data_IF_385970188797
#
_entry.id   IF_385970188797
#
_cell.length_a   1.000
_cell.length_b   1.000
_cell.length_c   1.000
_cell.angle_alpha   90.00
_cell.angle_beta   90.00
_cell.angle_gamma   90.00
#
_symmetry.space_group_name_H-M   'P 1'
#
loop_
_entity.id
_entity.type
_entity.pdbx_description
1 polymer ?
#
# COMPACT_ATOMS: atom_id res chain seq x y z
N UNK A 1 -23.79 -16.59 45.23
CA UNK A 1 -24.26 -15.99 44.17
C UNK A 1 -23.28 -15.55 43.17
N UNK A 2 -22.44 -15.88 42.12
CA UNK A 2 -21.39 -15.61 41.87
C UNK A 2 -21.73 -15.13 40.12
N UNK A 3 -21.72 -13.98 39.88
CA UNK A 3 -21.90 -13.28 38.47
C UNK A 3 -20.34 -13.61 37.72
N UNK A 4 -20.80 -14.98 36.66
CA UNK A 4 -20.29 -14.29 35.36
C UNK A 4 -19.30 -14.21 34.55
N UNK A 5 -18.23 -14.91 34.80
CA UNK A 5 -17.15 -14.76 33.40
C UNK A 5 -17.71 -14.83 32.49
N UNK A 6 -17.44 -13.77 31.24
CA UNK A 6 -17.45 -13.87 29.80
C UNK A 6 -16.36 -13.97 28.87
N UNK A 7 -16.36 -15.26 28.50
CA UNK A 7 -15.68 -15.43 27.80
C UNK A 7 -15.79 -14.85 26.32
N UNK A 8 -15.49 -14.19 25.61
CA UNK A 8 -15.42 -13.64 24.35
C UNK A 8 -14.42 -14.55 23.90
N UNK A 9 -14.86 -15.73 22.98
CA UNK A 9 -14.21 -16.64 22.05
C UNK A 9 -14.57 -15.76 20.82
N UNK A 10 -13.65 -15.08 20.40
CA UNK A 10 -13.80 -14.64 19.00
C UNK A 10 -13.13 -15.38 17.74
N UNK A 11 -13.97 -16.42 17.20
CA UNK A 11 -14.07 -17.64 15.85
C UNK A 11 -13.98 -16.65 15.23
N UNK A 12 -12.61 -16.28 14.69
CA UNK A 12 -12.27 -15.39 13.20
C UNK A 12 -12.44 -16.96 12.39
N UNK A 13 -13.54 -16.95 11.51
CA UNK A 13 -14.01 -17.35 10.20
C UNK A 13 -13.40 -16.88 8.74
N UNK A 14 -12.23 -17.38 9.00
CA UNK A 14 -11.34 -16.85 7.45
C UNK A 14 -12.37 -17.68 6.26
N UNK A 15 -12.74 -17.14 6.10
CA UNK A 15 -13.20 -17.08 4.63
C UNK A 15 -12.90 -17.25 3.54
N UNK A 16 -12.47 -18.25 3.60
CA UNK A 16 -11.65 -18.99 1.88
C UNK A 16 -12.36 -18.76 0.86
N UNK A 17 -12.38 -17.89 -0.18
CA UNK A 17 -13.35 -18.15 -1.44
C UNK A 17 -12.36 -18.33 -2.71
N UNK A 18 -12.75 -19.64 -2.52
CA UNK A 18 -11.56 -20.14 -3.33
C UNK A 18 -12.89 -19.82 -4.93
N UNK A 19 -12.60 -19.43 -5.95
CA UNK A 19 -13.01 -18.69 -7.02
C UNK A 19 -12.45 -19.88 -8.40
N UNK A 20 -13.53 -20.37 -8.85
CA UNK A 20 -13.22 -21.76 -9.90
C UNK A 20 -12.37 -21.04 -11.41
N UNK A 21 -11.22 -21.23 -11.95
CA UNK A 21 -11.25 -21.06 -12.91
C UNK A 21 -12.54 -20.82 -14.61
N UNK A 22 -12.49 -19.68 -14.73
CA UNK A 22 -13.20 -19.33 -16.39
C UNK A 22 -13.66 -17.81 -16.18
N UNK A 23 -12.89 -17.10 -17.14
CA UNK A 23 -13.01 -16.25 -17.83
C UNK A 23 -12.30 -14.61 -17.06
N UNK A 24 -11.18 -13.93 -17.77
CA UNK A 24 -10.85 -12.70 -18.00
C UNK A 24 -10.08 -12.72 -16.52
N UNK A 25 -8.53 -12.13 -16.69
CA UNK A 25 -8.17 -12.54 -15.17
C UNK A 25 -9.09 -11.34 -14.35
N UNK A 26 -9.15 -11.27 -13.40
CA UNK A 26 -9.78 -10.71 -12.09
C UNK A 26 -9.21 -10.22 -11.67
N UNK A 27 -8.48 -9.03 -12.30
CA UNK A 27 -7.08 -8.36 -11.32
C UNK A 27 -7.53 -8.27 -9.90
N UNK A 28 -7.52 -9.18 -9.04
CA UNK A 28 -7.21 -9.12 -7.44
C UNK A 28 -7.12 -7.60 -6.97
N UNK A 29 -7.95 -6.93 -6.50
CA UNK A 29 -8.34 -5.65 -6.04
C UNK A 29 -7.64 -5.71 -4.50
N UNK A 30 -6.75 -5.06 -4.01
CA UNK A 30 -6.41 -5.12 -2.55
C UNK A 30 -6.65 -3.70 -1.96
N UNK A 31 -8.09 -3.35 -1.37
CA UNK A 31 -8.56 -2.42 -1.08
C UNK A 31 -7.69 -1.79 0.63
N UNK A 32 -6.57 -0.87 0.77
CA UNK A 32 -6.36 -0.37 1.79
C UNK A 32 -7.39 1.03 2.42
N UNK A 33 -8.79 0.61 2.71
CA UNK A 33 -9.36 1.94 3.20
C UNK A 33 -9.08 2.02 4.61
N UNK A 34 -8.99 3.70 4.88
CA UNK A 34 -8.80 3.83 6.34
C UNK A 34 -9.14 3.10 7.47
N UNK A 35 -10.48 2.34 7.26
CA UNK A 35 -10.92 1.45 8.59
C UNK A 35 -9.72 0.52 8.96
N UNK A 36 -9.48 0.19 7.75
CA UNK A 36 -8.49 -1.01 7.88
C UNK A 36 -6.68 -0.51 8.13
N UNK A 37 -6.32 0.50 7.86
CA UNK A 37 -5.41 1.48 8.07
C UNK A 37 -5.67 2.19 9.40
N UNK A 38 -6.63 2.06 10.01
CA UNK A 38 -6.32 2.39 11.50
C UNK A 38 -5.91 1.59 12.57
N UNK A 39 -6.35 0.06 12.32
CA UNK A 39 -6.47 -1.43 12.75
C UNK A 39 -4.54 -1.73 12.33
N UNK A 40 -4.48 -1.12 11.16
CA UNK A 40 -3.31 -2.07 10.72
C UNK A 40 -1.85 -1.08 10.55
N UNK A 41 -1.90 0.39 11.89
CA UNK A 41 -1.36 1.16 11.67
C UNK A 41 0.15 1.09 11.87
N UNK A 42 0.43 -0.41 12.51
CA UNK A 42 1.90 -1.00 12.45
C UNK A 42 1.99 -2.29 12.12
N UNK A 43 1.38 -3.14 11.11
CA UNK A 43 1.59 -4.09 10.58
C UNK A 43 1.65 -3.73 9.12
N UNK A 44 2.76 -4.37 8.67
CA UNK A 44 2.67 -4.70 6.99
C UNK A 44 1.86 -5.66 6.56
N UNK A 45 1.42 -5.21 5.27
CA UNK A 45 0.24 -5.62 4.36
C UNK A 45 1.09 -6.29 3.40
N UNK A 46 1.05 -7.60 3.27
CA UNK A 46 1.72 -8.32 2.02
C UNK A 46 0.89 -7.96 0.73
N UNK A 47 1.68 -7.18 -0.21
CA UNK A 47 1.37 -6.97 -1.72
C UNK A 47 0.95 -8.31 -2.32
N UNK A 48 -0.45 -8.83 -2.18
CA UNK A 48 -0.91 -9.96 -2.83
C UNK A 48 -1.53 -9.60 -3.91
N UNK A 49 -2.27 -8.35 -4.27
CA UNK A 49 -3.43 -7.77 -5.43
C UNK A 49 -2.37 -7.29 -6.40
N UNK A 50 -2.98 -7.75 -7.56
CA UNK A 50 -2.80 -7.14 -8.89
C UNK A 50 -3.01 -5.57 -8.55
N UNK A 51 -3.82 -4.70 -7.97
CA UNK A 51 -4.20 -3.01 -7.93
C UNK A 51 -4.11 -2.73 -6.44
N UNK A 52 -3.64 -1.94 -6.03
CA UNK A 52 -4.11 -1.35 -4.57
C UNK A 52 -4.90 0.03 -4.75
N UNK A 53 -5.83 0.02 -4.14
CA UNK A 53 -7.11 1.01 -3.66
C UNK A 53 -6.55 1.58 -2.45
N UNK A 54 -6.59 3.21 -2.39
CA UNK A 54 -6.65 3.70 -0.86
C UNK A 54 -7.90 4.58 -1.22
N UNK A 55 -7.90 4.98 0.21
CA UNK A 55 -9.14 6.42 -0.22
C UNK A 55 -8.78 7.41 -1.31
N UNK A 56 -7.57 7.83 -0.82
CA UNK A 56 -6.95 9.16 -2.02
C UNK A 56 -5.85 8.87 -3.27
N UNK A 57 -5.85 7.30 -3.35
CA UNK A 57 -4.77 6.90 -4.84
C UNK A 57 -5.53 5.29 -5.06
N UNK A 58 -5.23 5.10 -6.71
CA UNK A 58 -5.08 3.33 -6.87
C UNK A 58 -3.84 3.52 -7.59
N UNK A 59 -2.87 2.85 -7.53
CA UNK A 59 -2.08 2.39 -8.79
C UNK A 59 -2.41 0.53 -9.04
N UNK A 60 -1.84 -0.44 -9.66
CA UNK A 60 -1.56 -1.11 -10.17
C UNK A 60 -0.24 -1.62 -10.02
N UNK A 61 -0.37 -3.10 -9.23
CA UNK A 61 0.98 -3.58 -8.30
C UNK A 61 1.98 -4.24 -9.90
N UNK A 62 3.00 -3.74 -10.37
CA UNK A 62 3.94 -4.27 -11.09
C UNK A 62 4.41 -6.31 -10.38
N UNK A 63 3.82 -6.79 -11.33
CA UNK A 63 3.78 -8.52 -11.55
C UNK A 63 5.03 -8.90 -10.41
N UNK A 64 5.73 -8.45 -11.18
CA UNK A 64 7.37 -8.24 -10.32
C UNK A 64 8.05 -8.04 -8.91
N UNK A 65 6.75 -7.31 -8.15
CA UNK A 65 6.52 -7.05 -6.70
C UNK A 65 5.44 -7.93 -5.98
N UNK A 66 4.69 -8.45 -6.74
CA UNK A 66 2.96 -9.02 -6.11
C UNK A 66 4.34 -10.52 -5.48
N UNK A 67 4.07 -10.53 -4.18
CA UNK A 67 3.81 -11.52 -3.40
C UNK A 67 5.41 -11.65 -2.50
N UNK A 68 5.91 -10.82 -3.14
CA UNK A 68 7.45 -10.50 -2.57
C UNK A 68 7.44 -9.17 -1.47
N UNK A 69 6.63 -7.85 -1.98
CA UNK A 69 6.64 -6.44 -1.19
C UNK A 69 5.79 -6.83 -0.32
N UNK A 70 5.82 -5.62 1.27
CA UNK A 70 4.74 -5.61 1.69
C UNK A 70 4.71 -3.87 1.42
N UNK A 71 3.15 -3.55 1.95
CA UNK A 71 2.60 -2.52 2.10
C UNK A 71 2.43 -2.08 3.41
N UNK A 72 3.49 -0.68 4.17
CA UNK A 72 3.14 -0.09 5.08
C UNK A 72 2.50 1.25 5.30
N UNK A 73 0.91 0.81 5.67
CA UNK A 73 0.12 2.05 5.46
C UNK A 73 0.61 3.53 6.26
N UNK A 74 0.69 4.31 5.90
CA UNK A 74 1.27 5.46 7.17
C UNK A 74 0.40 6.84 7.17
N UNK A 75 0.35 7.62 8.09
CA UNK A 75 -0.56 8.74 8.88
C UNK A 75 -0.84 9.73 7.07
N UNK A 76 0.25 9.82 6.32
CA UNK A 76 0.45 10.66 4.95
C UNK A 76 0.79 9.89 3.82
N UNK A 77 0.27 8.47 3.72
CA UNK A 77 0.04 7.64 3.06
C UNK A 77 0.75 5.98 2.54
N UNK A 78 1.16 5.62 2.17
CA UNK A 78 2.24 4.50 2.25
C UNK A 78 3.46 4.15 1.80
N UNK A 79 4.14 3.20 2.75
CA UNK A 79 5.55 2.77 2.53
C UNK A 79 5.47 1.33 2.38
N UNK A 80 6.44 1.00 1.08
CA UNK A 80 6.56 -0.54 0.49
C UNK A 80 7.95 -0.61 0.52
N UNK A 81 8.17 -2.07 1.13
CA UNK A 81 9.56 -2.83 1.30
C UNK A 81 9.15 -4.14 0.57
N UNK A 82 10.47 -4.57 0.48
CA UNK A 82 10.39 -5.90 0.10
C UNK A 82 10.47 -6.91 1.25
N UNK A 83 9.33 -7.51 1.18
CA UNK A 83 8.78 -8.71 2.45
C UNK A 83 10.22 -9.89 3.20
N UNK A 84 11.45 -10.05 2.26
CA UNK A 84 12.05 -10.97 2.63
C UNK A 84 12.85 -9.86 3.59
N UNK A 85 13.03 -8.83 3.18
CA UNK A 85 14.43 -7.99 4.07
C UNK A 85 13.56 -7.39 5.25
N UNK A 86 12.05 -6.79 5.28
CA UNK A 86 11.75 -6.53 6.03
C UNK A 86 11.62 -7.51 7.41
N UNK A 87 10.94 -9.16 7.04
CA UNK A 87 10.57 -9.69 7.89
C UNK A 87 12.18 -10.47 8.57
N UNK A 88 13.13 -9.96 7.83
CA UNK A 88 14.34 -10.48 8.29
C UNK A 88 14.80 -9.37 10.05
N UNK A 89 14.89 -8.16 8.83
CA UNK A 89 15.62 -6.86 9.82
C UNK A 89 14.25 -5.61 10.45
N UNK A 90 13.48 -5.40 9.25
CA UNK A 90 13.10 -4.38 8.73
C UNK A 90 13.47 -3.53 8.19
N UNK A 91 14.23 -4.06 7.26
CA UNK A 91 15.04 -3.16 6.16
C UNK A 91 14.08 -3.50 4.61
N UNK A 92 14.65 -3.03 3.39
CA UNK A 92 14.80 -3.81 2.22
C UNK A 92 13.52 -2.32 1.66
N UNK A 93 13.72 -1.43 2.03
CA UNK A 93 12.95 -0.04 1.96
C UNK A 93 13.22 0.23 0.16
N UNK A 94 11.25 0.03 -0.38
CA UNK A 94 11.59 0.59 -1.79
C UNK A 94 11.34 1.08 -1.82
N UNK A 95 10.37 2.07 -1.59
CA UNK A 95 9.68 3.83 -2.01
C UNK A 95 8.76 4.07 -1.10
N UNK A 96 8.21 5.17 -0.90
CA UNK A 96 6.98 5.74 -0.20
C UNK A 96 6.64 6.64 -1.33
N UNK A 97 5.21 6.26 -0.99
CA UNK A 97 4.01 7.34 -1.28
C UNK A 97 3.49 8.22 -0.48
N UNK A 98 3.80 9.78 -0.43
CA UNK A 98 3.00 10.50 0.64
C UNK A 98 2.57 11.30 -0.17
N UNK A 99 1.06 11.98 0.18
CA UNK A 99 0.50 13.16 0.42
C UNK A 99 0.78 14.86 0.91
N UNK A 100 1.19 15.32 -0.15
CA UNK A 100 1.90 17.13 0.47
C UNK A 100 0.79 18.12 0.30
N UNK A 101 -0.19 19.12 0.89
CA UNK A 101 -0.75 20.18 1.31
C UNK A 101 0.18 21.31 0.63
N UNK A 102 1.20 20.98 1.04
CA UNK A 102 2.19 22.25 0.50
C UNK A 102 3.92 21.84 -0.07
N UNK A 103 4.81 22.67 -0.08
CA UNK A 103 6.12 22.40 -1.05
C UNK A 103 7.08 21.54 -0.08
N UNK A 104 6.53 21.08 0.95
CA UNK A 104 7.78 20.63 2.23
C UNK A 104 8.35 18.83 0.97
N UNK A 105 7.61 18.53 0.74
CA UNK A 105 8.20 17.66 -0.44
C UNK A 105 9.42 18.08 -1.08
N UNK A 106 9.28 19.40 -1.60
CA UNK A 106 10.82 19.76 -2.28
C UNK A 106 12.50 19.83 -1.42
N UNK A 107 11.98 19.51 -0.24
CA UNK A 107 13.09 19.11 0.87
C UNK A 107 13.78 17.36 0.32
N UNK A 108 12.77 16.91 -0.25
CA UNK A 108 13.36 15.49 -0.56
C UNK A 108 14.50 15.49 -1.62
N UNK A 109 15.46 14.22 -1.22
CA UNK A 109 16.70 14.14 -2.45
C UNK A 109 16.29 13.77 -3.50
N UNK A 110 15.69 12.52 -3.70
CA UNK A 110 15.60 11.63 -5.02
C UNK A 110 13.56 11.67 -4.77
N UNK A 111 13.21 12.63 -5.51
CA UNK A 111 11.45 12.24 -5.28
C UNK A 111 10.77 12.03 -6.84
N UNK A 112 9.70 11.77 -6.87
CA UNK A 112 8.96 11.75 -8.31
C UNK A 112 7.53 12.17 -8.15
N UNK A 113 7.30 13.77 -8.49
CA UNK A 113 5.70 13.63 -8.21
C UNK A 113 4.92 12.67 -9.26
N UNK A 114 3.88 12.21 -8.91
CA UNK A 114 2.87 11.08 -9.46
C UNK A 114 1.83 11.74 -9.93
N UNK A 115 1.04 12.82 -9.44
CA UNK A 115 0.05 13.51 -9.39
C UNK A 115 -0.57 14.22 -8.48
N UNK A 116 -1.70 15.12 -8.86
CA UNK A 116 -2.13 15.91 -8.18
C UNK A 116 -3.76 16.09 -8.23
N UNK A 117 -4.25 16.28 -6.65
CA UNK A 117 -5.78 16.25 -6.50
C UNK A 117 -5.77 17.40 -6.02
N UNK A 118 -6.69 18.43 -6.80
CA UNK A 118 -7.06 19.46 -5.75
C UNK A 118 -5.82 20.59 -4.99
N UNK A 119 -5.58 20.70 -4.07
CA UNK A 119 -3.69 21.50 -3.09
C UNK A 119 -3.46 20.38 -2.81
N UNK A 120 -3.85 18.97 -2.90
CA UNK A 120 -2.98 17.67 -2.72
C UNK A 120 -2.10 17.60 -3.66
N UNK A 121 -0.51 17.46 -3.68
CA UNK A 121 0.61 16.67 -4.54
C UNK A 121 0.69 15.05 -3.94
N UNK A 122 0.50 14.52 -4.23
CA UNK A 122 1.26 12.69 -4.60
C UNK A 122 2.36 12.34 -4.61
N UNK A 123 3.10 12.37 -4.04
CA UNK A 123 5.00 12.46 -4.32
C UNK A 123 5.67 11.11 -3.81
N UNK A 124 6.07 10.42 -4.80
CA UNK A 124 6.91 9.13 -4.28
C UNK A 124 8.79 9.56 -4.44
N UNK A 125 8.51 8.93 -2.65
CA UNK A 125 10.34 9.29 -2.33
C UNK A 125 10.83 7.93 -2.96
N UNK A 126 11.81 8.00 -3.24
CA UNK A 126 12.78 7.20 -3.91
C UNK A 126 14.56 7.22 -2.83
N UNK A 127 15.04 8.14 -2.04
CA UNK A 127 15.54 8.46 -1.61
C UNK A 127 16.68 7.23 -0.64
N UNK A 128 15.61 6.51 -0.31
CA UNK A 128 16.30 5.20 0.41
C UNK A 128 16.33 3.97 -0.68
N UNK A 129 16.05 4.26 -1.81
CA UNK A 129 15.36 2.97 -2.64
C UNK A 129 16.51 2.17 -2.92
N UNK A 130 16.57 0.90 -3.36
CA UNK A 130 17.73 0.34 -4.19
C UNK A 130 17.80 0.86 -5.19
N UNK A 131 18.85 1.32 -5.74
CA UNK A 131 19.20 1.58 -7.28
C UNK A 131 18.76 0.42 -8.65
N UNK A 132 18.40 -0.28 -7.95
CA UNK A 132 18.04 -1.64 -9.27
C UNK A 132 17.49 -1.63 -10.32
N UNK A 133 17.68 -2.16 -11.45
CA UNK A 133 16.88 -1.63 -12.17
C UNK A 133 15.67 -2.32 -12.21
N UNK A 134 15.62 -3.57 -11.37
CA UNK A 134 14.27 -4.03 -10.77
C UNK A 134 13.43 -2.71 -10.27
N UNK A 135 13.62 -2.47 -9.45
CA UNK A 135 13.03 -1.75 -8.89
C UNK A 135 12.58 -0.52 -9.82
N UNK A 136 13.49 0.47 -10.36
CA UNK A 136 13.18 1.33 -11.37
C UNK A 136 12.82 0.71 -12.59
N UNK A 137 12.34 -0.27 -12.68
CA UNK A 137 10.96 -0.84 -13.87
C UNK A 137 9.77 -0.64 -13.39
N UNK A 138 9.70 -1.47 -12.07
CA UNK A 138 8.60 -1.34 -11.44
C UNK A 138 8.27 -0.15 -11.03
N UNK A 139 9.20 0.78 -10.61
CA UNK A 139 8.50 2.31 -10.30
C UNK A 139 8.02 3.49 -11.77
N UNK A 140 8.29 2.24 -12.68
CA UNK A 140 7.90 3.51 -14.14
C UNK A 140 6.10 2.75 -14.48
N UNK A 141 6.25 1.47 -14.14
CA UNK A 141 5.17 1.16 -14.37
C UNK A 141 3.78 1.25 -12.92
N UNK A 142 4.00 1.63 -11.85
CA UNK A 142 3.54 2.09 -10.87
C UNK A 142 3.15 3.36 -11.64
N UNK A 143 3.67 4.55 -11.85
CA UNK A 143 3.94 5.85 -12.00
C UNK A 143 2.73 5.72 -13.58
N UNK A 144 2.76 4.55 -14.27
CA UNK A 144 2.38 4.55 -15.67
C UNK A 144 0.73 4.24 -14.77
N UNK A 145 0.41 3.63 -13.95
CA UNK A 145 -0.93 3.33 -13.56
C UNK A 145 -1.46 4.19 -11.63
N UNK A 146 -1.01 5.19 -11.89
CA UNK A 146 -1.05 5.93 -10.47
C UNK A 146 -2.46 6.90 -10.97
N UNK A 147 -3.54 6.61 -9.99
CA UNK A 147 -4.57 7.63 -10.73
C UNK A 147 -4.63 7.85 -8.76
N UNK A 148 -4.88 9.41 -8.63
CA UNK A 148 -5.13 10.33 -7.58
C UNK A 148 -6.96 10.35 -8.03
N UNK A 149 -7.33 10.39 -6.75
CA UNK A 149 -8.60 10.48 -6.40
C UNK A 149 -8.98 11.58 -5.45
N UNK A 150 -9.75 12.92 -5.67
CA UNK A 150 -10.73 13.86 -4.36
C UNK A 150 -11.28 12.84 -3.37
N UNK A 151 -10.39 12.57 -2.06
CA UNK A 151 -10.96 11.51 -0.60
C UNK A 151 -12.54 12.59 -1.14
N UNK A 152 -13.05 11.34 -0.85
CA UNK A 152 -14.97 12.00 -1.10
C UNK A 152 -15.45 12.81 0.46
N UNK A 153 -15.25 14.48 0.38
CA UNK A 153 -15.55 14.89 1.33
C UNK A 153 -16.80 14.87 1.36
N UNK A 154 -17.45 14.04 2.53
CA UNK A 154 -18.62 13.53 3.37
C UNK A 154 -18.86 15.10 4.56
#
# INVERSE_FOLDING_TARGET
MGLKTFACALALTLSYTVTAFGAEPQTALQTLSSDVVEAASNEAIPMTGSKIVTDDFSFVVPERWTGKCVVLPTEQGLEVYDQEDYESDGSGFLFSISVYEDDSYSSLEDYAILGFCGSETFVLDTSKADESKSVKKGLKELQETFVAFAGNEN
#
